data_IF_406332161277
#
_entry.id   IF_406332161277
#
_cell.length_a   1.000
_cell.length_b   1.000
_cell.length_c   1.000
_cell.angle_alpha   90.00
_cell.angle_beta   90.00
_cell.angle_gamma   90.00
#
_symmetry.space_group_name_H-M   'P 1'
#
loop_
_entity.id
_entity.type
_entity.pdbx_description
1 polymer ?
#
# COMPACT_ATOMS: atom_id res chain seq x y z
N UNK A 1 -9.07 5.17 -1.45
CA UNK A 1 -10.46 5.41 -1.81
C UNK A 1 -10.26 7.31 -2.23
N UNK A 2 -11.16 7.77 -2.99
CA UNK A 2 -11.35 8.96 -3.13
C UNK A 2 -13.30 9.69 -3.02
N UNK A 3 -13.29 10.62 -2.95
CA UNK A 3 -15.01 10.79 -2.71
C UNK A 3 -15.18 10.51 -4.07
N UNK A 4 -16.30 10.43 -3.94
CA UNK A 4 -17.31 9.43 -5.68
C UNK A 4 -17.10 10.54 -6.88
N UNK A 5 -17.20 11.98 -6.60
CA UNK A 5 -17.06 12.79 -7.53
C UNK A 5 -15.53 12.87 -8.26
N UNK A 6 -14.47 11.97 -7.54
CA UNK A 6 -13.20 12.32 -8.13
C UNK A 6 -12.76 10.73 -8.69
N UNK A 7 -13.83 9.84 -8.85
CA UNK A 7 -13.43 8.19 -9.05
C UNK A 7 -12.95 8.27 -10.45
N UNK A 8 -14.36 8.91 -11.42
CA UNK A 8 -13.40 8.99 -12.65
C UNK A 8 -12.02 9.71 -12.78
N UNK A 9 -12.10 10.57 -12.44
CA UNK A 9 -10.75 11.17 -12.22
C UNK A 9 -9.10 9.87 -12.05
N UNK A 10 -10.13 9.80 -10.58
CA UNK A 10 -8.67 8.95 -10.55
C UNK A 10 -8.36 7.41 -11.19
N UNK A 11 -9.54 7.15 -11.29
CA UNK A 11 -9.32 5.95 -12.85
C UNK A 11 -8.57 6.15 -13.72
N UNK A 12 -8.67 7.56 -14.41
CA UNK A 12 -8.15 7.56 -15.50
C UNK A 12 -7.02 7.74 -15.27
N UNK A 13 -6.51 8.70 -14.06
CA UNK A 13 -4.91 8.57 -13.52
C UNK A 13 -3.96 6.94 -13.58
N UNK A 14 -4.97 6.24 -12.49
CA UNK A 14 -4.47 5.32 -12.29
C UNK A 14 -4.19 3.74 -14.21
N UNK A 15 -4.92 4.51 -14.85
CA UNK A 15 -4.57 3.98 -16.42
C UNK A 15 -3.27 4.71 -16.55
N UNK A 16 -3.20 6.11 -16.82
CA UNK A 16 -1.82 6.51 -17.43
C UNK A 16 -0.75 6.36 -16.46
N UNK A 17 -0.95 6.15 -14.60
CA UNK A 17 0.47 5.39 -14.41
C UNK A 17 0.76 3.44 -14.70
N UNK A 18 -0.78 3.22 -15.40
CA UNK A 18 -0.36 1.54 -16.04
C UNK A 18 0.49 1.81 -17.26
N UNK A 19 0.53 2.30 -17.80
CA UNK A 19 1.04 2.64 -19.22
C UNK A 19 2.24 3.49 -19.13
N UNK A 20 2.46 4.60 -18.04
CA UNK A 20 3.63 5.04 -17.88
C UNK A 20 4.57 4.12 -17.22
N UNK A 21 4.05 2.81 -16.36
CA UNK A 21 5.13 2.07 -15.64
C UNK A 21 5.25 0.95 -16.16
N UNK A 22 4.23 0.63 -17.45
CA UNK A 22 4.50 -0.57 -18.19
C UNK A 22 4.19 -2.03 -17.16
N UNK A 23 3.34 -1.60 -16.20
CA UNK A 23 2.46 -2.60 -15.69
C UNK A 23 1.12 -2.82 -15.98
N UNK A 24 0.37 -4.18 -15.58
CA UNK A 24 -1.18 -4.11 -15.77
C UNK A 24 -1.81 -3.35 -14.88
N UNK A 25 -2.89 -2.99 -14.69
CA UNK A 25 -3.46 -2.24 -13.14
C UNK A 25 -5.48 -2.33 -13.61
N UNK A 26 -5.51 -3.92 -12.36
CA UNK A 26 -7.09 -3.99 -13.21
C UNK A 26 -7.55 -2.97 -11.52
N UNK A 27 -8.80 -2.40 -11.86
CA UNK A 27 -9.31 -1.07 -10.59
C UNK A 27 -10.67 -1.68 -10.57
N UNK A 28 -11.06 -2.13 -10.17
CA UNK A 28 -12.53 -2.24 -9.45
C UNK A 28 -12.76 -1.82 -8.09
N UNK A 29 -14.08 -1.59 -7.51
CA UNK A 29 -14.43 -1.43 -6.52
C UNK A 29 -15.72 -0.84 -6.13
N UNK A 30 -16.32 -0.35 -4.95
CA UNK A 30 -17.45 0.45 -4.44
C UNK A 30 -17.72 1.73 -5.19
N UNK A 31 -18.14 1.49 -6.27
CA UNK A 31 -17.96 3.05 -6.95
C UNK A 31 -19.24 4.11 -6.28
N UNK A 32 -20.00 3.70 -5.11
CA UNK A 32 -21.35 4.15 -4.69
C UNK A 32 -20.36 5.11 -2.95
N UNK A 33 -18.97 4.68 -2.67
CA UNK A 33 -18.39 5.33 -1.76
C UNK A 33 -17.03 5.92 -2.39
N UNK A 34 -16.23 5.73 -3.10
CA UNK A 34 -15.19 5.78 -3.92
C UNK A 34 -13.84 5.31 -3.39
N UNK A 35 -14.49 3.81 -2.78
CA UNK A 35 -13.64 2.98 -2.36
C UNK A 35 -13.34 2.05 -3.90
N UNK A 36 -11.53 2.23 -4.10
CA UNK A 36 -11.17 1.38 -5.40
C UNK A 36 -9.85 0.65 -4.98
N UNK A 37 -10.35 -0.45 -5.05
CA UNK A 37 -9.02 -1.55 -5.49
C UNK A 37 -8.54 -2.03 -6.58
N UNK A 38 -7.11 -1.45 -6.67
CA UNK A 38 -6.04 -1.26 -7.32
C UNK A 38 -5.25 -2.99 -7.65
N UNK A 39 -5.35 -3.81 -8.57
CA UNK A 39 -4.91 -5.14 -8.36
C UNK A 39 -3.49 -4.88 -9.35
N UNK A 40 -2.57 -5.11 -9.18
CA UNK A 40 -1.08 -5.24 -9.84
C UNK A 40 -1.07 -6.81 -10.72
N UNK A 41 -1.11 -7.10 -11.83
CA UNK A 41 -0.72 -8.10 -12.29
C UNK A 41 0.78 -7.86 -12.91
N UNK A 42 1.51 -8.54 -12.36
CA UNK A 42 3.46 -8.94 -12.21
C UNK A 42 3.86 -9.87 -11.50
N UNK A 43 4.91 -10.18 -12.59
CA UNK A 43 5.90 -11.54 -12.07
C UNK A 43 6.45 -10.79 -11.09
N UNK A 44 6.63 -11.86 -9.85
CA UNK A 44 7.26 -11.30 -8.95
C UNK A 44 8.71 -11.75 -8.99
N UNK A 45 8.99 -12.34 -9.48
CA UNK A 45 10.54 -13.12 -9.59
C UNK A 45 11.06 -11.96 -11.07
N UNK A 46 10.41 -11.43 -11.87
CA UNK A 46 10.82 -10.32 -12.65
C UNK A 46 11.45 -9.34 -11.51
N UNK A 47 12.52 -8.78 -11.29
CA UNK A 47 12.92 -7.72 -10.44
C UNK A 47 12.57 -6.30 -11.10
N UNK A 48 12.67 -6.25 -12.53
CA UNK A 48 12.29 -5.31 -12.87
C UNK A 48 11.11 -4.63 -13.40
N UNK A 49 10.19 -5.53 -13.13
CA UNK A 49 8.92 -5.38 -13.58
C UNK A 49 8.37 -4.96 -11.49
N UNK A 50 8.76 -6.08 -11.01
CA UNK A 50 8.03 -5.55 -9.59
C UNK A 50 8.66 -4.39 -9.19
N UNK A 51 9.81 -3.87 -9.48
CA UNK A 51 10.41 -2.16 -9.01
C UNK A 51 9.44 -1.15 -9.87
N UNK A 52 9.30 -1.67 -11.12
CA UNK A 52 8.25 -0.75 -11.48
C UNK A 52 6.94 -0.58 -11.01
N UNK A 53 6.47 -1.53 -10.92
CA UNK A 53 4.91 -2.06 -10.11
C UNK A 53 5.31 -1.19 -8.06
N UNK A 54 6.17 -1.23 -7.55
CA UNK A 54 6.37 -0.75 -6.33
C UNK A 54 6.37 1.10 -6.74
N UNK A 55 6.42 1.49 -7.50
CA UNK A 55 6.88 3.21 -8.35
C UNK A 55 5.17 3.76 -8.39
N UNK A 56 4.31 2.47 -9.35
CA UNK A 56 3.29 3.21 -9.84
C UNK A 56 2.37 2.82 -8.72
N UNK A 57 2.22 1.80 -7.87
CA UNK A 57 1.38 1.57 -6.18
C UNK A 57 1.84 2.92 -5.68
N UNK A 58 2.93 3.24 -5.45
CA UNK A 58 3.28 5.35 -4.74
C UNK A 58 2.67 5.71 -5.16
N UNK A 59 2.67 6.10 -6.77
CA UNK A 59 2.20 7.25 -7.37
C UNK A 59 0.66 6.79 -7.32
N UNK A 60 -0.14 6.00 -7.38
CA UNK A 60 -1.42 5.86 -7.21
C UNK A 60 -1.96 6.21 -5.83
N UNK A 61 -0.83 6.01 -5.09
CA UNK A 61 -1.41 6.52 -3.12
C UNK A 61 -1.13 7.99 -3.16
N UNK A 62 -0.08 8.84 -4.16
CA UNK A 62 0.32 9.70 -4.31
C UNK A 62 -1.09 10.86 -4.56
N UNK A 63 -1.49 10.37 -6.15
CA UNK A 63 -3.12 10.60 -6.93
C UNK A 63 -4.16 11.14 -5.93
N UNK A 64 -3.98 9.61 -5.17
CA UNK A 64 -5.29 9.57 -4.20
C UNK A 64 -5.15 10.71 -2.83
N UNK A 65 -4.60 11.08 -2.37
CA UNK A 65 -3.91 12.06 -1.58
C UNK A 65 -3.79 13.49 -2.06
N UNK A 66 -3.83 14.01 -3.61
CA UNK A 66 -3.93 14.75 -3.99
C UNK A 66 -5.08 15.23 -4.24
N UNK A 67 -6.20 14.17 -4.87
CA UNK A 67 -7.59 13.96 -4.79
C UNK A 67 -8.36 14.37 -3.94
N UNK A 68 -7.56 14.54 -2.70
CA UNK A 68 -8.38 14.80 -1.00
C UNK A 68 -9.08 13.38 -0.91
N UNK A 69 -8.12 11.93 -0.38
CA UNK A 69 -8.82 11.01 -0.20
C UNK A 69 -7.91 10.36 0.45
N UNK A 70 -7.76 9.06 0.66
CA UNK A 70 -7.05 8.06 1.37
C UNK A 70 -6.13 6.91 0.79
N UNK A 71 -4.67 6.11 1.46
CA UNK A 71 -4.42 5.18 0.84
C UNK A 71 -5.34 4.10 1.50
N UNK A 72 -6.30 4.42 2.21
CA UNK A 72 -6.49 3.08 2.87
C UNK A 72 -7.85 3.30 2.78
N UNK A 73 -9.05 2.28 2.10
CA UNK A 73 -10.46 2.64 2.43
C UNK A 73 -11.17 1.91 3.74
N UNK A 74 -10.83 0.14 3.13
CA UNK A 74 -11.22 -0.69 4.22
C UNK A 74 -10.06 -1.54 4.69
N UNK A 75 -9.24 -1.80 4.01
CA UNK A 75 -8.41 -3.28 4.79
C UNK A 75 -7.61 -2.54 5.46
N UNK A 76 -7.11 -1.19 6.10
CA UNK A 76 -6.30 -0.66 6.64
C UNK A 76 -5.02 -0.13 6.00
N UNK A 77 -4.19 -0.29 7.18
CA UNK A 77 -2.48 -0.12 6.48
C UNK A 77 -1.67 -0.87 6.71
N UNK A 78 -1.51 -1.45 7.91
CA UNK A 78 -0.61 -2.78 8.08
C UNK A 78 1.13 -2.14 8.05
N UNK A 79 2.01 -2.91 7.09
CA UNK A 79 3.12 -2.49 7.10
C UNK A 79 3.61 -1.97 5.55
N UNK A 80 2.67 -2.62 4.46
CA UNK A 80 2.71 -1.99 2.93
C UNK A 80 2.69 -0.61 2.98
N UNK A 81 1.43 -0.22 3.53
CA UNK A 81 0.75 1.32 3.02
C UNK A 81 1.40 2.32 4.62
N UNK A 82 2.28 1.89 5.14
CA UNK A 82 2.71 2.69 6.15
C UNK A 82 3.37 4.16 5.86
N UNK A 83 3.92 3.97 4.90
CA UNK A 83 4.80 5.05 4.79
C UNK A 83 3.82 6.22 3.81
N UNK A 84 3.00 6.25 3.00
CA UNK A 84 2.03 6.53 2.64
C UNK A 84 0.91 7.08 3.49
N UNK A 85 0.23 6.42 4.40
CA UNK A 85 -0.33 6.72 5.63
C UNK A 85 -0.22 8.26 6.28
N UNK A 86 1.61 7.37 6.70
CA UNK A 86 2.46 8.63 7.42
C UNK A 86 2.37 9.99 6.42
N UNK A 87 2.78 10.39 5.25
CA UNK A 87 2.37 11.21 4.48
C UNK A 87 1.15 12.02 4.40
N UNK A 88 0.18 11.09 4.59
CA UNK A 88 -1.53 11.25 4.30
C UNK A 88 -1.52 11.92 5.66
N UNK A 89 -1.40 11.37 6.82
CA UNK A 89 -1.93 11.92 8.12
C UNK A 89 -0.85 12.44 9.15
N UNK A 90 0.01 12.90 8.39
CA UNK A 90 1.40 13.99 8.76
C UNK A 90 1.02 14.73 10.38
N UNK A 91 -0.27 15.40 10.49
CA UNK A 91 -0.77 16.61 11.46
C UNK A 91 -1.44 15.40 12.34
N UNK A 92 -2.57 13.66 12.21
CA UNK A 92 -2.72 13.29 12.90
C UNK A 92 -1.63 12.68 14.10
N UNK A 93 -0.58 12.02 13.22
CA UNK A 93 -0.22 11.04 14.26
C UNK A 93 0.18 11.08 15.52
N UNK A 94 0.34 12.17 15.79
CA UNK A 94 0.49 12.45 17.43
C UNK A 94 -0.49 12.11 18.41
N UNK A 95 -1.67 12.04 17.53
CA UNK A 95 -3.27 11.74 17.90
C UNK A 95 -2.79 10.22 18.49
N UNK A 96 -2.91 9.38 16.87
CA UNK A 96 -2.73 8.23 16.58
C UNK A 96 -2.19 7.47 17.72
N UNK A 97 -0.38 8.22 17.75
CA UNK A 97 -0.07 7.59 18.80
C UNK A 97 -0.24 7.91 20.57
N UNK A 98 -1.12 9.13 20.76
CA UNK A 98 -1.49 8.80 21.89
C UNK A 98 -2.55 7.43 22.26
N UNK A 99 -3.22 8.08 21.34
CA UNK A 99 -4.48 6.77 21.33
C UNK A 99 -4.04 5.27 21.71
N UNK A 100 -2.65 4.67 20.71
CA UNK A 100 -1.95 3.69 20.86
C UNK A 100 -1.38 3.15 22.48
N UNK A 101 -0.46 4.32 23.25
CA UNK A 101 -0.42 4.31 24.26
C UNK A 101 -1.21 4.09 25.35
N UNK A 102 -2.40 4.83 25.02
CA UNK A 102 -3.51 4.75 26.08
C UNK A 102 -4.28 3.41 26.05
N UNK A 103 -3.92 2.28 24.89
CA UNK A 103 -4.94 1.30 24.96
C UNK A 103 -4.21 -0.25 24.86
N UNK A 104 -2.56 0.08 24.68
CA UNK A 104 -1.88 -0.49 24.79
C UNK A 104 -0.46 -0.39 25.07
N UNK A 105 -0.42 0.24 26.45
CA UNK A 105 0.79 0.87 27.59
C UNK A 105 1.91 0.04 27.71
N UNK A 106 2.15 -1.48 27.61
CA UNK A 106 3.13 -2.34 27.32
C UNK A 106 3.49 -2.55 25.87
N UNK A 107 3.11 -1.76 25.00
CA UNK A 107 3.22 -2.16 23.17
C UNK A 107 3.40 -3.30 22.74
N UNK A 108 2.19 -4.60 23.22
CA UNK A 108 2.23 -5.63 22.75
C UNK A 108 1.64 -5.98 21.91
N UNK A 109 0.70 -5.03 21.39
CA UNK A 109 -0.48 -5.32 20.37
C UNK A 109 0.71 -4.45 18.92
N UNK A 110 1.23 -5.40 18.30
CA UNK A 110 1.86 -5.13 16.74
C UNK A 110 2.49 -4.03 17.08
N UNK A 111 3.40 -4.37 17.59
CA UNK A 111 5.04 -3.41 18.20
C UNK A 111 5.26 -3.13 17.10
N UNK A 112 5.97 -1.33 17.04
CA UNK A 112 6.12 -0.62 16.12
C UNK A 112 5.40 -0.27 14.74
N UNK A 113 4.11 -1.01 15.06
CA UNK A 113 3.63 -0.42 13.63
C UNK A 113 2.64 0.90 13.88
N UNK A 114 2.39 1.74 12.78
CA UNK A 114 1.67 3.01 12.50
C UNK A 114 2.44 3.81 13.63
N UNK A 115 3.77 3.28 14.28
CA UNK A 115 4.59 4.96 14.99
C UNK A 115 5.87 4.96 14.57
N UNK A 116 6.85 4.44 14.45
CA UNK A 116 8.02 4.26 13.69
C UNK A 116 8.47 3.46 13.14
N UNK A 117 7.90 3.14 11.72
CA UNK A 117 8.13 2.61 10.24
C UNK A 117 9.41 2.65 10.25
N UNK A 118 10.32 1.24 10.44
CA UNK A 118 11.29 1.04 10.20
C UNK A 118 11.80 -0.11 9.65
N UNK A 119 11.04 -0.92 9.40
CA UNK A 119 11.18 -2.18 8.58
C UNK A 119 11.21 -2.23 6.86
N UNK A 120 10.82 -3.01 6.61
CA UNK A 120 10.86 -3.49 4.87
C UNK A 120 9.64 -2.50 4.03
N UNK A 121 10.12 -1.92 3.04
CA UNK A 121 9.23 -1.08 2.35
C UNK A 121 8.38 -2.00 1.91
N UNK A 122 7.40 -1.74 0.70
CA UNK A 122 6.24 -2.51 -0.10
C UNK A 122 7.34 -3.08 -1.14
N UNK A 123 8.54 -2.35 -1.64
CA UNK A 123 9.79 -3.10 -2.23
C UNK A 123 10.26 -4.50 -2.01
N UNK A 124 10.32 -4.14 -0.60
CA UNK A 124 11.41 -5.12 0.29
C UNK A 124 10.39 -6.46 0.53
N UNK A 125 8.73 -6.25 0.45
CA UNK A 125 7.99 -7.30 0.72
C UNK A 125 7.43 -8.30 -0.37
N UNK A 126 8.38 -8.55 -1.33
CA UNK A 126 8.48 -9.52 -2.70
C UNK A 126 8.11 -10.73 -2.33
N UNK A 127 7.39 -11.39 -2.76
CA UNK A 127 6.45 -12.71 -3.22
C UNK A 127 6.49 -13.25 -4.28
N UNK A 128 7.34 -14.45 -4.29
CA UNK A 128 8.11 -14.74 -3.31
C UNK A 128 9.20 -14.30 -2.90
N UNK A 129 9.06 -14.16 -1.83
CA UNK A 129 10.65 -13.60 -1.10
C UNK A 129 12.35 -14.25 -1.46
N UNK A 130 12.72 -13.30 -2.51
CA UNK A 130 14.19 -14.12 -2.53
C UNK A 130 15.02 -14.48 -1.47
N UNK A 131 15.18 -13.94 -0.30
CA UNK A 131 15.29 -14.59 0.57
C UNK A 131 15.00 -16.12 1.65
N UNK A 132 13.61 -16.46 1.52
CA UNK A 132 12.59 -17.45 1.37
C UNK A 132 12.89 -18.21 0.09
N UNK A 133 13.27 -17.87 -0.70
CA UNK A 133 13.77 -19.28 -1.82
C UNK A 133 14.25 -20.00 -2.12
N UNK A 134 15.77 -19.61 -0.90
CA UNK A 134 16.88 -20.39 -0.56
C UNK A 134 16.42 -21.59 0.23
N UNK A 135 15.14 -21.12 1.46
CA UNK A 135 15.26 -22.13 2.39
C UNK A 135 13.62 -22.81 2.57
N UNK A 136 13.04 -23.10 1.08
CA UNK A 136 11.74 -24.30 0.63
C UNK A 136 12.46 -25.51 1.14
N UNK A 137 11.92 -25.74 2.46
CA UNK A 137 12.36 -27.17 3.06
C UNK A 137 12.14 -28.22 1.77
N UNK A 138 12.93 -28.72 1.19
CA UNK A 138 12.83 -29.95 -0.01
C UNK A 138 11.58 -30.51 -0.01
N UNK A 139 10.67 -30.81 -0.31
CA UNK A 139 8.96 -31.62 0.15
C UNK A 139 10.10 -32.56 -0.17
N UNK A 140 10.17 -33.62 0.73
CA UNK A 140 10.88 -34.77 0.63
C UNK A 140 9.88 -36.05 -0.17
N UNK A 141 9.64 -36.10 -1.02
CA UNK A 141 8.91 -37.52 -1.47
C UNK A 141 8.67 -38.18 -0.68
#
# INVERSE_FOLDING_TARGET
GVSVSQVPKAVKAFQEIAEKYRVTIATYGHASDGNLHTKMVIDPLDKDEWDRGVQAVNEIFDVCIELGGTVTGEHGVGLSKAPNFMKERQSEISSIKAIKAAMDPENILNPGKLEQWTGPFLRDLRYPCPEYMGHSPAVKE
#
